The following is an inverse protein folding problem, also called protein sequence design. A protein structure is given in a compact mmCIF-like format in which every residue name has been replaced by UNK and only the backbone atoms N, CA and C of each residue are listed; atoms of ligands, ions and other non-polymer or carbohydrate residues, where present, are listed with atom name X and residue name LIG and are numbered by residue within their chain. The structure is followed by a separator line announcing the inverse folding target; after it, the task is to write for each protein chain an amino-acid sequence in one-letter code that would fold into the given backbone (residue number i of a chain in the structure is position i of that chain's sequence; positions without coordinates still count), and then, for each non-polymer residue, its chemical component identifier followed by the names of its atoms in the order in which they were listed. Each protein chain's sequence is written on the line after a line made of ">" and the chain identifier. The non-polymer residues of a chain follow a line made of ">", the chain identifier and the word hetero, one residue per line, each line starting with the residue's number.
data_IF_420281098875
#
_entry.id   IF_420281098875
#
_cell.length_a   1.000
_cell.length_b   1.000
_cell.length_c   1.000
_cell.angle_alpha   90.00
_cell.angle_beta   90.00
_cell.angle_gamma   90.00
#
_symmetry.space_group_name_H-M   'P 1'
#
loop_
_entity.id
_entity.type
_entity.pdbx_description
1 polymer ?
#
# COMPACT_ATOMS: atom_id res chain seq x y z
N UNK A 1 13.76 -13.72 -10.25
CA UNK A 1 15.71 -13.84 -10.15
C UNK A 1 15.69 -13.06 -11.96
N UNK A 2 16.27 -11.79 -11.37
CA UNK A 2 17.47 -11.57 -12.50
C UNK A 2 18.31 -12.21 -12.70
N UNK A 3 18.77 -12.38 -13.83
CA UNK A 3 20.18 -12.94 -14.74
C UNK A 3 21.15 -12.50 -14.38
N UNK A 4 22.40 -12.54 -13.89
CA UNK A 4 23.53 -11.36 -14.21
C UNK A 4 24.50 -12.92 -15.14
N UNK A 5 25.23 -12.20 -16.07
CA UNK A 5 26.46 -13.13 -16.53
C UNK A 5 27.00 -12.36 -15.69
N UNK A 6 28.60 -13.32 -15.03
CA UNK A 6 29.94 -13.62 -14.64
C UNK A 6 30.45 -12.24 -14.35
N UNK A 7 30.55 -11.89 -15.47
CA UNK A 7 31.39 -10.45 -15.75
C UNK A 7 30.46 -9.51 -15.16
N UNK A 8 29.58 -9.55 -15.08
CA UNK A 8 28.29 -8.44 -15.44
C UNK A 8 27.56 -8.85 -13.33
N UNK A 9 27.84 -9.59 -12.52
CA UNK A 9 27.92 -9.49 -10.99
C UNK A 9 28.59 -8.43 -10.11
N UNK A 10 27.49 -7.78 -9.61
CA UNK A 10 27.86 -6.40 -8.54
C UNK A 10 28.83 -7.22 -7.49
N UNK A 11 29.79 -6.11 -7.15
CA UNK A 11 30.15 -6.88 -5.66
C UNK A 11 29.60 -6.90 -4.64
N UNK A 12 30.01 -8.45 -4.31
CA UNK A 12 29.35 -8.67 -3.16
C UNK A 12 28.47 -10.22 -3.11
N UNK A 13 28.25 -10.58 -4.72
CA UNK A 13 27.22 -11.64 -5.17
C UNK A 13 28.26 -12.99 -5.07
N UNK A 14 28.25 -14.27 -4.30
CA UNK A 14 28.90 -15.15 -4.47
C UNK A 14 28.78 -16.21 -5.18
N UNK A 15 29.65 -16.74 -6.29
CA UNK A 15 29.23 -17.45 -7.31
C UNK A 15 29.35 -19.03 -6.80
N UNK A 16 28.63 -19.81 -6.73
CA UNK A 16 28.35 -21.05 -6.49
C UNK A 16 28.45 -22.32 -6.63
N UNK A 17 28.90 -22.21 -8.26
CA UNK A 17 29.43 -23.53 -9.01
C UNK A 17 28.42 -23.49 -10.47
N UNK A 18 29.07 -24.29 -11.46
CA UNK A 18 27.85 -25.05 -12.77
C UNK A 18 27.49 -26.04 -12.50
N UNK A 19 26.24 -25.74 -12.92
CA UNK A 19 25.11 -27.20 -12.80
C UNK A 19 24.88 -27.30 -13.79
N UNK A 20 24.81 -28.72 -14.28
CA UNK A 20 24.92 -29.60 -15.62
C UNK A 20 23.47 -30.61 -15.02
N UNK A 21 22.27 -30.23 -15.90
CA UNK A 21 20.97 -30.77 -16.02
C UNK A 21 21.05 -32.15 -16.61
N UNK A 22 20.76 -33.42 -16.31
CA UNK A 22 20.78 -34.31 -17.42
C UNK A 22 19.50 -34.64 -17.73
N UNK A 23 18.77 -34.38 -18.98
CA UNK A 23 17.39 -35.42 -19.20
C UNK A 23 16.43 -35.39 -18.32
N UNK A 24 15.00 -33.74 -18.72
CA UNK A 24 13.94 -34.30 -18.64
C UNK A 24 13.62 -33.52 -20.12
N UNK A 25 12.54 -33.70 -20.85
CA UNK A 25 11.66 -32.92 -21.44
C UNK A 25 10.68 -31.84 -21.42
N UNK A 26 11.23 -30.69 -21.89
CA UNK A 26 10.57 -29.62 -21.44
C UNK A 26 10.63 -28.69 -23.18
N UNK A 27 9.21 -28.97 -23.96
CA UNK A 27 9.00 -28.03 -24.88
C UNK A 27 9.52 -26.24 -24.79
N UNK A 28 9.29 -25.71 -23.52
CA UNK A 28 9.79 -24.48 -22.90
C UNK A 28 11.05 -24.51 -21.92
N UNK A 29 11.84 -24.52 -21.97
CA UNK A 29 13.04 -24.51 -21.10
C UNK A 29 12.80 -24.15 -19.52
N UNK A 30 13.09 -25.48 -18.89
CA UNK A 30 13.01 -25.57 -17.74
C UNK A 30 14.02 -24.28 -16.90
N UNK A 31 13.04 -23.94 -15.53
CA UNK A 31 14.32 -24.01 -14.21
C UNK A 31 13.36 -24.03 -12.92
N UNK A 32 13.66 -24.29 -12.25
CA UNK A 32 13.45 -25.26 -10.77
C UNK A 32 13.46 -24.42 -9.48
N UNK A 33 12.84 -24.89 -8.32
CA UNK A 33 12.10 -24.32 -7.35
C UNK A 33 12.27 -25.09 -6.00
N UNK A 34 12.89 -24.96 -5.29
CA UNK A 34 12.74 -25.84 -3.71
C UNK A 34 13.43 -24.79 -2.69
N UNK A 35 12.39 -24.63 -1.19
CA UNK A 35 12.40 -24.14 0.04
C UNK A 35 12.63 -24.94 1.05
N UNK A 36 12.90 -24.69 2.09
CA UNK A 36 13.19 -23.57 3.51
C UNK A 36 13.37 -22.37 3.65
N UNK A 37 14.53 -22.50 2.78
CA UNK A 37 15.32 -21.42 2.80
C UNK A 37 16.57 -21.23 1.57
N UNK A 38 15.24 -21.60 0.30
CA UNK A 38 15.89 -21.97 -1.12
C UNK A 38 15.74 -21.67 -1.87
N UNK A 39 15.78 -22.21 -3.43
CA UNK A 39 16.18 -21.60 -4.50
C UNK A 39 14.79 -21.42 -5.76
N UNK A 40 14.80 -20.37 -6.77
CA UNK A 40 14.18 -19.92 -8.00
C UNK A 40 14.64 -20.02 -9.35
N UNK A 41 13.95 -20.14 -10.67
CA UNK A 41 14.92 -20.08 -11.71
C UNK A 41 13.47 -19.87 -12.86
N UNK A 42 13.61 -19.07 -14.44
CA UNK A 42 13.00 -19.11 -15.51
C UNK A 42 14.00 -18.92 -16.42
N UNK A 43 14.50 -19.66 -17.55
CA UNK A 43 14.53 -19.03 -19.04
C UNK A 43 15.82 -19.02 -19.54
N UNK A 44 16.81 -19.92 -19.80
CA UNK A 44 18.11 -19.34 -20.90
C UNK A 44 17.74 -20.11 -22.62
N UNK A 45 18.40 -19.59 -23.24
CA UNK A 45 18.34 -20.05 -24.37
C UNK A 45 18.84 -21.58 -24.56
N UNK A 46 19.00 -22.26 -25.50
CA UNK A 46 19.28 -24.14 -24.92
C UNK A 46 20.67 -24.46 -25.64
N UNK A 47 21.21 -23.61 -26.51
CA UNK A 47 22.22 -23.60 -27.17
C UNK A 47 23.42 -22.90 -26.49
N UNK A 48 23.40 -22.72 -25.16
CA UNK A 48 24.77 -22.08 -24.64
C UNK A 48 24.78 -22.32 -23.34
N UNK A 49 26.04 -22.71 -22.60
CA UNK A 49 26.04 -22.29 -21.23
C UNK A 49 25.61 -21.30 -19.96
N UNK A 50 24.69 -21.40 -19.49
CA UNK A 50 24.17 -20.16 -18.97
C UNK A 50 24.27 -20.58 -17.39
N UNK A 51 25.23 -19.64 -16.79
CA UNK A 51 25.51 -19.21 -15.81
C UNK A 51 24.26 -18.99 -15.16
N UNK A 52 24.06 -19.63 -13.99
CA UNK A 52 22.82 -19.08 -12.59
C UNK A 52 23.22 -18.79 -11.30
N UNK A 53 23.08 -17.67 -11.23
CA UNK A 53 23.57 -16.95 -9.79
C UNK A 53 22.55 -17.00 -8.87
N UNK A 54 22.55 -17.41 -7.62
CA UNK A 54 22.04 -18.07 -6.68
C UNK A 54 21.71 -16.72 -5.74
N UNK A 55 20.66 -15.14 -6.00
CA UNK A 55 20.14 -14.75 -5.23
C UNK A 55 19.73 -15.14 -3.15
N UNK A 56 20.93 -14.81 -2.29
CA UNK A 56 19.89 -14.77 -1.16
C UNK A 56 19.06 -13.50 -0.94
N UNK A 57 17.90 -13.87 -0.64
CA UNK A 57 16.68 -13.16 -0.07
C UNK A 57 17.39 -12.19 1.15
N UNK A 58 18.20 -12.46 1.60
CA UNK A 58 18.75 -11.14 2.37
C UNK A 58 19.53 -10.24 2.14
N UNK A 59 19.97 -10.08 0.58
CA UNK A 59 20.13 -9.18 -0.12
C UNK A 59 19.77 -7.80 -0.63
N UNK A 60 18.46 -8.61 -0.57
CA UNK A 60 17.28 -7.72 -1.87
C UNK A 60 17.05 -6.28 -0.70
N UNK A 61 17.47 -6.58 0.56
CA UNK A 61 16.76 -5.28 1.05
C UNK A 61 18.17 -4.36 1.70
N UNK A 62 19.42 -4.96 1.09
CA UNK A 62 20.44 -3.86 1.33
C UNK A 62 20.55 -2.68 1.27
N UNK A 63 19.37 -1.98 0.26
CA UNK A 63 20.09 -0.54 -0.18
C UNK A 63 18.52 0.08 0.43
N UNK A 64 17.87 -0.78 1.51
CA UNK A 64 16.37 -0.22 2.69
C UNK A 64 17.82 0.81 3.24
N UNK A 65 17.02 2.12 3.90
CA UNK A 65 17.56 2.57 5.34
C UNK A 65 17.24 2.08 6.55
N UNK A 66 16.56 0.60 6.62
CA UNK A 66 16.59 -0.28 7.34
C UNK A 66 17.60 -1.04 8.50
N UNK A 67 17.66 -1.59 9.30
CA UNK A 67 18.98 -2.45 10.01
C UNK A 67 18.13 -3.84 9.59
N UNK A 68 18.72 -4.96 9.96
CA UNK A 68 18.57 -6.00 9.71
C UNK A 68 17.05 -7.06 10.81
N UNK A 69 17.53 -5.62 12.03
CA UNK A 69 16.26 -5.98 13.00
C UNK A 69 14.82 -5.21 12.41
N UNK A 70 14.91 -3.97 11.87
CA UNK A 70 13.77 -3.45 11.42
C UNK A 70 13.07 -4.46 9.98
N UNK A 71 13.83 -4.78 9.56
CA UNK A 71 13.59 -5.80 8.76
C UNK A 71 12.98 -6.95 8.78
N UNK A 72 13.25 -7.78 10.22
CA UNK A 72 12.68 -8.78 10.61
C UNK A 72 11.43 -8.49 11.53
N UNK A 73 11.10 -7.18 11.86
CA UNK A 73 9.99 -6.46 12.62
C UNK A 73 9.02 -6.22 11.22
N UNK A 74 9.30 -5.75 10.18
CA UNK A 74 8.28 -5.37 8.74
C UNK A 74 7.96 -6.65 8.71
N UNK A 75 8.35 -8.05 8.50
CA UNK A 75 8.50 -9.48 7.99
C UNK A 75 7.10 -9.70 9.05
N UNK A 76 7.46 -9.86 10.16
CA UNK A 76 6.39 -10.34 11.28
C UNK A 76 5.57 -9.71 11.24
N UNK A 77 5.42 -8.22 10.67
CA UNK A 77 4.16 -7.56 11.20
C UNK A 77 3.16 -7.86 9.81
N UNK A 78 1.85 -8.13 10.00
CA UNK A 78 0.63 -7.96 9.38
C UNK A 78 -0.08 -6.63 9.05
N UNK A 79 -0.17 -6.28 7.64
CA UNK A 79 -0.95 -5.01 7.32
C UNK A 79 -2.30 -5.71 6.68
N UNK A 80 -3.50 -4.63 6.94
CA UNK A 80 -4.93 -4.97 6.71
C UNK A 80 -4.89 -3.91 5.59
N UNK A 81 -4.79 -3.68 4.38
CA UNK A 81 -5.66 -2.89 3.75
C UNK A 81 -6.84 -2.50 2.82
N UNK A 82 -7.66 -2.02 3.23
CA UNK A 82 -9.25 -1.67 2.99
C UNK A 82 -9.11 -0.67 1.85
N UNK A 83 -9.34 -1.60 0.49
CA UNK A 83 -9.67 -0.80 -0.77
C UNK A 83 -8.13 -0.98 -1.26
N UNK A 84 -8.34 -1.55 -2.66
CA UNK A 84 -6.47 -1.41 -3.34
C UNK A 84 -6.84 -1.20 -4.66
N UNK A 85 -7.80 0.37 -4.86
CA UNK A 85 -8.05 1.04 -5.85
C UNK A 85 -6.51 1.74 -6.39
N UNK A 86 -6.34 2.69 -7.00
CA UNK A 86 -4.95 3.02 -7.79
C UNK A 86 -4.36 3.86 -6.25
N UNK A 87 -4.82 4.00 -4.94
CA UNK A 87 -3.85 4.49 -3.88
C UNK A 87 -3.06 3.06 -3.36
N UNK A 88 -4.81 1.96 -3.16
CA UNK A 88 -4.15 1.40 -2.01
C UNK A 88 -3.39 0.10 -3.00
N UNK A 89 -3.22 0.08 -4.20
CA UNK A 89 -2.27 -0.91 -4.84
C UNK A 89 -1.28 -0.32 -4.89
N UNK A 90 -0.88 0.67 -5.18
CA UNK A 90 0.61 1.36 -4.67
C UNK A 90 1.22 1.20 -3.56
N UNK A 91 0.22 1.25 -2.40
CA UNK A 91 1.03 1.16 -1.16
C UNK A 91 0.88 -0.21 -1.18
N UNK A 92 0.10 -1.30 -1.04
CA UNK A 92 0.60 -2.73 -1.47
C UNK A 92 1.74 -3.24 -1.91
N UNK A 93 1.93 -2.83 -2.94
CA UNK A 93 3.31 -2.96 -3.68
C UNK A 93 4.62 -2.72 -3.01
N UNK A 94 4.36 -0.77 -2.59
CA UNK A 94 5.98 -0.62 -1.83
C UNK A 94 5.86 -0.83 -0.33
N UNK A 95 4.95 -1.67 0.11
CA UNK A 95 5.27 -2.07 1.40
C UNK A 95 5.64 -3.34 1.04
N UNK A 96 5.43 -4.34 0.26
CA UNK A 96 6.17 -5.98 -0.15
C UNK A 96 7.47 -5.28 -0.35
N UNK A 97 7.92 -3.94 -1.19
CA UNK A 97 8.91 -3.49 -1.48
C UNK A 97 10.24 -3.56 -0.30
N UNK A 98 9.55 -2.68 0.54
CA UNK A 98 10.04 -2.22 2.22
C UNK A 98 10.15 -3.30 2.74
N UNK A 99 9.76 -4.70 2.49
CA UNK A 99 9.82 -6.19 3.36
C UNK A 99 8.94 -6.36 4.20
N UNK A 100 7.51 -5.69 4.17
CA UNK A 100 6.35 -6.39 4.57
C UNK A 100 5.86 -7.55 3.96
N UNK A 101 5.75 -8.51 4.83
CA UNK A 101 5.39 -10.01 4.03
C UNK A 101 3.90 -10.73 4.26
N UNK A 102 2.98 -10.15 5.38
CA UNK A 102 2.13 -10.61 6.10
C UNK A 102 1.11 -9.17 5.50
N UNK A 103 0.03 -9.89 4.35
CA UNK A 103 -0.80 -8.88 3.81
C UNK A 103 -2.30 -9.17 3.83
N UNK A 104 -3.05 -8.75 4.71
CA UNK A 104 -4.80 -9.33 3.98
C UNK A 104 -5.37 -7.73 3.01
N UNK A 105 -5.92 -8.35 1.79
CA UNK A 105 -6.04 -7.30 0.63
C UNK A 105 -7.49 -7.04 0.87
N UNK A 106 -8.32 -6.17 0.94
CA UNK A 106 -10.05 -6.23 0.84
C UNK A 106 -10.41 -5.00 0.16
N UNK A 107 -10.99 -5.38 -0.90
CA UNK A 107 -11.79 -4.44 -2.24
C UNK A 107 -12.88 -5.54 -3.15
N UNK A 108 -13.96 -5.50 -2.50
CA UNK A 108 -15.15 -6.06 -3.32
C UNK A 108 -14.95 -6.05 -5.00
N UNK A 109 -14.31 -5.09 -5.24
CA UNK A 109 -14.33 -4.56 -7.33
C UNK A 109 -13.82 -5.20 -7.98
N UNK A 110 -14.10 -5.76 -9.14
CA UNK A 110 -13.27 -5.87 -10.38
C UNK A 110 -12.45 -5.08 -11.02
N UNK A 111 -11.50 -5.61 -11.14
CA UNK A 111 -10.50 -4.44 -11.94
C UNK A 111 -11.66 -4.13 -13.77
N UNK A 112 -11.58 -2.48 -13.76
CA UNK A 112 -12.42 -1.67 -14.67
C UNK A 112 -11.23 -1.32 -15.72
N UNK A 113 -11.54 -1.59 -16.97
CA UNK A 113 -10.41 -0.84 -18.29
C UNK A 113 -10.08 0.55 -17.77
N UNK A 114 -11.04 1.61 -17.18
CA UNK A 114 -10.72 2.81 -16.77
C UNK A 114 -10.30 2.96 -15.39
N UNK A 115 -9.63 2.03 -14.73
CA UNK A 115 -9.07 1.62 -13.32
C UNK A 115 -8.04 1.61 -13.74
N UNK A 116 -7.44 0.60 -14.93
CA UNK A 116 -6.22 0.29 -15.08
C UNK A 116 -5.02 1.31 -15.21
N UNK A 117 -5.07 2.37 -15.82
CA UNK A 117 -4.14 3.84 -16.17
C UNK A 117 -3.59 4.02 -14.67
N UNK A 118 -4.48 3.69 -13.70
CA UNK A 118 -4.02 4.16 -12.18
C UNK A 118 -3.88 2.88 -11.51
N UNK A 119 -3.84 1.52 -11.65
CA UNK A 119 -4.00 0.51 -10.74
C UNK A 119 -2.48 0.19 -11.28
N UNK A 120 -1.80 -0.53 -10.21
CA UNK A 120 -0.72 -1.62 -10.33
C UNK A 120 -0.89 -2.42 -10.79
N UNK A 121 -2.28 -3.14 -11.62
CA UNK A 121 -2.39 -4.13 -12.03
C UNK A 121 -2.42 -3.73 -13.92
N UNK A 122 -2.14 -5.00 -14.84
CA UNK A 122 -2.27 -4.62 -16.16
C UNK A 122 -3.63 -4.71 -16.51
N UNK A 123 -3.55 -4.55 -18.24
CA UNK A 123 -4.59 -4.21 -18.60
C UNK A 123 -4.98 -5.99 -19.40
N UNK A 124 -4.18 -7.12 -18.74
CA UNK A 124 -4.72 -8.51 -18.91
C UNK A 124 -5.47 -8.57 -17.70
N UNK A 125 -5.30 -7.79 -17.04
CA UNK A 125 -6.09 -8.26 -15.18
C UNK A 125 -7.04 -7.89 -15.12
N UNK A 126 -7.93 -7.05 -16.60
CA UNK A 126 -9.66 -6.36 -16.69
C UNK A 126 -10.73 -7.25 -16.62
N UNK A 127 -11.31 -7.43 -15.69
CA UNK A 127 -12.92 -8.41 -15.20
C UNK A 127 -12.26 -8.85 -13.91
N UNK A 128 -10.72 -9.10 -13.47
CA UNK A 128 -10.13 -10.10 -12.40
C UNK A 128 -11.22 -9.11 -11.49
N UNK A 129 -10.76 -10.01 -9.80
CA UNK A 129 -10.96 -8.94 -8.67
C UNK A 129 -9.84 -8.56 -8.34
N UNK A 130 -10.05 -7.39 -7.96
CA UNK A 130 -8.44 -6.25 -8.10
C UNK A 130 -7.86 -6.50 -6.68
N UNK A 131 -8.83 -7.80 -5.92
CA UNK A 131 -7.41 -8.26 -4.78
C UNK A 131 -6.35 -9.21 -5.00
N UNK A 132 -7.45 -10.21 -6.56
CA UNK A 132 -6.64 -11.34 -6.96
C UNK A 132 -6.28 -11.08 -7.85
N UNK A 133 -6.13 -10.03 -8.83
CA UNK A 133 -4.98 -9.76 -9.25
C UNK A 133 -3.92 -9.14 -8.94
N UNK A 134 -3.76 -8.39 -7.81
CA UNK A 134 -2.89 -7.33 -7.37
C UNK A 134 -2.20 -8.36 -6.63
N UNK A 135 -3.25 -9.72 -5.68
CA UNK A 135 -2.16 -10.53 -4.75
C UNK A 135 -1.26 -11.68 -5.91
N UNK A 136 -1.85 -11.38 -6.95
CA UNK A 136 -0.93 -12.09 -8.17
C UNK A 136 0.65 -11.31 -8.85
N UNK A 137 0.21 -10.03 -8.85
CA UNK A 137 1.68 -8.88 -8.80
C UNK A 137 2.65 -9.07 -7.86
N UNK A 138 2.29 -8.76 -6.81
CA UNK A 138 2.81 -9.02 -5.30
C UNK A 138 3.25 -10.38 -5.11
N UNK A 139 2.90 -11.44 -5.52
CA UNK A 139 4.11 -12.49 -5.50
C UNK A 139 5.00 -12.59 -6.32
N UNK A 140 4.57 -11.93 -7.64
CA UNK A 140 6.00 -11.61 -8.80
C UNK A 140 7.49 -10.65 -8.16
N UNK A 141 6.53 -10.01 -7.07
CA UNK A 141 7.76 -9.04 -6.35
C UNK A 141 8.12 -9.77 -5.14
N UNK A 142 7.63 -10.59 -4.43
CA UNK A 142 7.98 -11.37 -2.97
C UNK A 142 7.10 -13.01 -3.30
N UNK A 143 7.49 -13.75 -3.99
CA UNK A 143 7.26 -15.35 -3.46
C UNK A 143 6.88 -15.45 -2.29
N UNK A 144 7.25 -14.96 -1.02
CA UNK A 144 7.40 -15.57 0.28
C UNK A 144 6.24 -14.86 0.70
N UNK A 145 5.17 -14.00 0.24
CA UNK A 145 4.27 -13.37 1.24
C UNK A 145 3.27 -14.21 1.33
N UNK A 146 3.10 -14.36 3.24
CA UNK A 146 1.52 -14.44 3.19
C UNK A 146 0.03 -13.41 2.95
N UNK A 147 0.36 -13.69 2.00
CA UNK A 147 -1.40 -13.25 1.13
C UNK A 147 -2.83 -13.69 1.69
N UNK A 148 -3.94 -12.53 2.22
CA UNK A 148 -5.14 -13.44 2.44
C UNK A 148 -5.64 -12.33 1.35
N UNK A 149 -6.80 -12.74 0.54
CA UNK A 149 -7.61 -11.86 -0.08
C UNK A 149 -8.91 -11.84 0.26
N UNK A 150 -9.98 -10.61 -0.01
CA UNK A 150 -11.34 -10.66 0.15
C UNK A 150 -12.00 -9.99 -0.82
N UNK A 151 -12.71 -10.56 -1.76
CA UNK A 151 -13.36 -10.24 -2.64
C UNK A 151 -15.11 -9.73 -2.23
N UNK A 152 -14.79 -8.89 -1.02
CA UNK A 152 -16.47 -8.95 -0.38
C UNK A 152 -16.13 -7.31 0.10
N UNK A 153 -17.54 -6.92 0.27
CA UNK A 153 -17.96 -6.02 1.19
C UNK A 153 -18.32 -6.12 2.87
N UNK A 154 -16.99 -6.44 2.96
CA UNK A 154 -16.85 -6.97 4.77
C UNK A 154 -17.77 -5.76 5.54
N UNK A 155 -17.69 -4.31 5.24
CA UNK A 155 -18.30 -3.68 6.44
C UNK A 155 -19.42 -3.87 6.75
N UNK A 156 -20.31 -4.82 5.80
CA UNK A 156 -21.46 -5.29 6.42
C UNK A 156 -21.69 -6.29 7.55
N UNK A 157 -20.17 -7.03 7.50
CA UNK A 157 -20.54 -8.31 8.27
C UNK A 157 -20.60 -7.43 9.80
N UNK A 158 -21.27 -8.59 10.88
CA UNK A 158 -21.21 -8.56 12.32
C UNK A 158 -19.67 -8.02 13.02
N UNK A 159 -20.04 -6.79 13.70
CA UNK A 159 -18.42 -6.34 14.36
C UNK A 159 -17.88 -7.67 14.65
N UNK A 160 -18.07 -8.54 15.54
CA UNK A 160 -17.63 -9.59 15.96
C UNK A 160 -16.67 -10.20 15.10
N UNK A 161 -16.92 -10.68 13.54
CA UNK A 161 -16.06 -11.19 12.47
C UNK A 161 -15.42 -10.17 12.05
N UNK A 162 -15.68 -8.62 12.32
CA UNK A 162 -14.07 -7.78 11.66
C UNK A 162 -13.32 -7.84 12.69
N UNK A 163 -13.42 -7.75 14.37
CA UNK A 163 -13.06 -7.83 15.36
C UNK A 163 -11.65 -9.13 15.27
N UNK A 164 -12.40 -10.14 15.08
CA UNK A 164 -11.63 -11.64 14.37
C UNK A 164 -10.56 -11.20 13.55
N UNK A 165 -11.18 -10.48 12.21
CA UNK A 165 -10.32 -10.55 11.53
C UNK A 165 -9.21 -9.57 11.26
N UNK A 166 -9.39 -8.79 12.10
CA UNK A 166 -8.27 -7.95 12.72
C UNK A 166 -7.48 -8.07 13.93
N UNK A 167 -7.73 -8.92 14.54
CA UNK A 167 -7.00 -9.35 15.86
C UNK A 167 -5.47 -9.40 15.71
N UNK A 168 -4.92 -10.11 14.69
CA UNK A 168 -3.35 -10.09 13.95
C UNK A 168 -2.53 -9.35 13.48
N UNK A 169 -3.74 -7.96 13.08
CA UNK A 169 -3.34 -7.04 12.36
C UNK A 169 -2.50 -5.83 13.19
N UNK A 170 -0.97 -5.86 12.53
CA UNK A 170 -0.22 -4.43 12.83
C UNK A 170 -0.72 -3.20 12.97
N UNK A 171 -1.15 -2.98 11.64
CA UNK A 171 -1.21 -1.79 10.85
C UNK A 171 -2.73 -1.91 10.02
N UNK A 172 -3.47 -1.27 10.11
CA UNK A 172 -5.04 -1.12 9.23
C UNK A 172 -4.51 0.27 8.19
N UNK A 173 -4.60 -0.17 7.10
CA UNK A 173 -4.73 0.93 5.98
C UNK A 173 -6.17 1.28 5.44
N UNK A 174 -6.27 1.83 4.93
CA UNK A 174 -7.98 2.52 4.73
C UNK A 174 -7.97 3.45 3.28
N UNK A 175 -7.71 3.02 2.18
CA UNK A 175 -8.11 4.02 0.98
C UNK A 175 -9.07 3.76 -0.19
N UNK A 176 -10.15 3.43 0.64
CA UNK A 176 -11.54 3.17 0.12
C UNK A 176 -11.89 4.89 -0.27
N UNK A 177 -12.61 5.33 -1.13
CA UNK A 177 -13.56 6.35 -1.04
C UNK A 177 -14.31 7.15 -0.81
N UNK A 178 -15.05 5.83 0.10
CA UNK A 178 -16.60 5.89 0.95
C UNK A 178 -16.09 6.25 2.34
N UNK A 179 -17.05 7.80 2.20
CA UNK A 179 -16.78 7.70 3.78
C UNK A 179 -17.43 7.12 5.14
N UNK A 180 -18.51 6.28 4.45
CA UNK A 180 -19.00 5.26 5.72
C UNK A 180 -17.84 4.22 5.66
N UNK A 181 -17.28 4.05 5.04
CA UNK A 181 -16.14 2.58 5.44
C UNK A 181 -14.94 3.54 5.90
N UNK A 182 -14.39 4.69 5.57
CA UNK A 182 -13.55 5.13 6.50
C UNK A 182 -13.94 5.47 7.92
N UNK A 183 -15.12 5.96 8.24
CA UNK A 183 -15.96 6.18 9.82
C UNK A 183 -15.66 4.46 10.35
N UNK A 184 -16.09 3.35 9.59
CA UNK A 184 -16.27 2.18 10.37
C UNK A 184 -14.72 1.77 10.74
N UNK A 185 -13.80 1.62 9.67
CA UNK A 185 -12.29 1.67 9.90
C UNK A 185 -11.46 2.10 11.28
N UNK A 186 -11.93 3.67 11.22
CA UNK A 186 -11.39 4.57 12.31
C UNK A 186 -11.80 3.96 13.38
N UNK A 187 -13.87 3.93 13.51
CA UNK A 187 -13.99 3.31 14.99
C UNK A 187 -13.15 2.40 15.40
N UNK A 188 -13.22 0.79 14.57
CA UNK A 188 -12.63 -0.04 14.87
C UNK A 188 -11.33 -0.20 15.11
N UNK A 189 -10.73 0.73 14.55
CA UNK A 189 -9.14 1.29 14.55
C UNK A 189 -8.77 1.30 16.60
N UNK A 190 -10.08 2.49 17.00
CA UNK A 190 -9.96 2.79 18.25
C UNK A 190 -10.29 1.92 19.33
N UNK A 191 -11.58 0.91 19.02
CA UNK A 191 -12.07 -0.35 19.43
C UNK A 191 -10.90 -1.41 19.82
N UNK A 192 -10.17 -1.82 18.46
CA UNK A 192 -9.24 -2.42 18.93
C UNK A 192 -8.14 -2.17 19.10
N UNK A 193 -7.60 -0.97 19.65
CA UNK A 193 -6.68 -0.48 19.80
C UNK A 193 -5.60 -0.78 18.63
N UNK A 194 -5.92 -0.64 17.60
CA UNK A 194 -5.13 -1.08 16.24
C UNK A 194 -4.78 0.60 15.58
N UNK A 195 -3.25 0.57 14.91
CA UNK A 195 -3.04 1.51 14.47
C UNK A 195 -3.85 1.91 13.01
N UNK A 196 -4.33 2.94 12.56
CA UNK A 196 -4.99 3.25 11.59
C UNK A 196 -4.86 4.05 10.45
N UNK A 197 -4.36 4.53 9.24
CA UNK A 197 -3.80 4.72 8.33
C UNK A 197 -4.85 5.35 7.51
N UNK A 198 -5.30 6.17 6.46
CA UNK A 198 -6.81 6.58 5.84
C UNK A 198 -5.41 7.61 4.84
N UNK A 199 -6.08 6.96 4.10
CA UNK A 199 -5.02 7.85 2.50
C UNK A 199 -6.54 8.24 1.35
N UNK A 200 -6.76 9.11 1.08
CA UNK A 200 -7.44 10.01 0.26
C UNK A 200 -6.82 10.90 -0.96
N UNK A 201 -7.69 10.61 -1.98
CA UNK A 201 -7.49 11.71 -3.44
C UNK A 201 -8.15 12.62 -3.25
N UNK A 202 -8.20 13.96 -3.01
CA UNK A 202 -9.34 14.89 -3.45
C UNK A 202 -9.75 15.10 -4.80
N UNK A 203 -11.21 15.47 -5.23
CA UNK A 203 -11.55 15.55 -6.43
C UNK A 203 -10.59 15.80 -7.63
N UNK A 204 -11.05 15.43 -8.97
CA UNK A 204 -9.84 15.54 -9.67
C UNK A 204 -8.61 15.28 -9.36
N UNK A 205 -7.97 14.91 -8.52
CA UNK A 205 -6.52 14.91 -7.94
C UNK A 205 -6.10 16.52 -8.06
N UNK A 206 -7.15 17.24 -7.22
CA UNK A 206 -6.54 18.41 -7.10
C UNK A 206 -5.84 18.73 -5.48
N UNK A 207 -5.68 17.28 -5.12
CA UNK A 207 -4.69 17.13 -3.60
C UNK A 207 -4.95 15.97 -3.47
N UNK A 208 -4.41 15.72 -2.07
CA UNK A 208 -4.83 14.67 -1.26
C UNK A 208 -4.86 14.59 0.14
N UNK A 209 -4.82 13.63 0.81
CA UNK A 209 -4.86 13.63 2.74
C UNK A 209 -4.52 12.16 3.17
N UNK A 210 -3.41 12.14 3.70
CA UNK A 210 -2.83 11.58 4.68
C UNK A 210 -3.23 11.42 6.11
N UNK A 211 -4.00 10.49 6.79
CA UNK A 211 -4.44 10.97 8.31
C UNK A 211 -4.12 9.56 9.04
N UNK A 212 -3.54 9.33 9.90
CA UNK A 212 -3.36 8.11 10.97
C UNK A 212 -3.95 8.49 12.27
N UNK A 213 -4.09 7.69 12.91
CA UNK A 213 -4.21 7.07 14.47
C UNK A 213 -3.39 5.83 15.07
N UNK A 214 -2.97 6.58 16.37
CA UNK A 214 -1.78 6.06 17.05
C UNK A 214 -3.03 5.64 18.49
N UNK A 215 -2.57 4.24 18.25
CA UNK A 215 -3.79 3.91 20.07
C UNK A 215 -3.20 4.27 20.96
N UNK A 216 -3.93 4.75 21.89
CA UNK A 216 -3.75 5.56 23.44
C UNK A 216 -2.92 6.48 23.27
N UNK A 217 -2.87 7.47 21.83
CA UNK A 217 -1.84 8.60 22.02
C UNK A 217 -3.66 9.75 22.29
N UNK A 218 -3.64 11.08 22.62
CA UNK A 218 -4.54 11.49 23.00
C UNK A 218 -4.77 12.55 21.83
N UNK A 219 -4.97 11.79 20.34
CA UNK A 219 -5.23 12.88 19.46
C UNK A 219 -6.34 12.90 18.63
N UNK A 220 -6.72 14.34 18.04
CA UNK A 220 -8.20 14.03 17.04
C UNK A 220 -8.10 12.90 16.38
N UNK A 221 -9.55 12.28 16.22
CA UNK A 221 -10.00 10.95 15.91
C UNK A 221 -10.37 11.46 14.45
N UNK A 222 -10.78 10.30 13.56
CA UNK A 222 -11.25 10.67 11.92
C UNK A 222 -12.29 11.52 12.47
N UNK A 223 -13.10 11.25 12.97
CA UNK A 223 -14.48 11.99 13.24
C UNK A 223 -14.40 13.16 13.72
N UNK A 224 -13.23 13.83 14.60
CA UNK A 224 -13.20 15.07 15.16
C UNK A 224 -12.67 15.63 14.30
N UNK A 225 -11.92 15.01 13.01
CA UNK A 225 -11.50 15.68 12.01
C UNK A 225 -12.66 16.26 10.93
N UNK A 226 -13.53 15.27 10.24
CA UNK A 226 -14.27 15.25 9.67
C UNK A 226 -15.72 16.40 9.64
N UNK A 227 -16.22 16.18 10.73
CA UNK A 227 -16.70 17.41 11.84
C UNK A 227 -16.02 18.85 11.36
N UNK A 228 -15.44 19.29 11.41
CA UNK A 228 -14.66 20.67 11.71
C UNK A 228 -14.15 20.62 10.10
N UNK A 229 -13.69 19.56 9.12
CA UNK A 229 -13.28 20.12 7.93
C UNK A 229 -14.18 19.35 6.89
N UNK A 230 -15.69 20.60 6.24
CA UNK A 230 -16.10 20.09 5.48
C UNK A 230 -15.01 19.69 3.91
N UNK A 231 -14.82 18.88 3.40
CA UNK A 231 -14.55 19.23 2.11
C UNK A 231 -15.24 19.47 0.98
N UNK A 232 -14.40 20.20 0.01
CA UNK A 232 -15.39 20.31 -0.75
C UNK A 232 -16.56 19.36 -1.80
N UNK A 233 -17.26 19.92 -2.58
CA UNK A 233 -18.41 19.07 -2.76
C UNK A 233 -17.69 18.42 -4.23
N UNK A 234 -18.01 17.24 -4.58
CA UNK A 234 -17.25 17.04 -5.86
C UNK A 234 -18.89 17.15 -6.80
N UNK A 235 -18.00 18.00 -7.53
CA UNK A 235 -18.49 18.77 -9.02
C UNK A 235 -19.44 18.12 -9.79
N UNK A 236 -18.90 16.66 -10.33
CA UNK A 236 -19.47 15.45 -10.62
C UNK A 236 -18.98 14.20 -10.88
N UNK A 237 -19.74 13.42 -11.61
CA UNK A 237 -19.21 12.03 -11.94
C UNK A 237 -19.06 12.35 -13.65
N UNK A 238 -17.87 11.97 -14.50
CA UNK A 238 -17.95 12.04 -15.59
C UNK A 238 -18.41 10.80 -16.42
N UNK A 239 -19.01 10.00 -17.04
CA UNK A 239 -19.52 8.86 -17.47
C UNK A 239 -18.97 9.02 -18.82
N UNK A 240 -17.75 8.34 -18.78
CA UNK A 240 -17.04 8.43 -20.48
C UNK A 240 -17.97 7.08 -21.36
N UNK A 241 -18.93 6.49 -20.50
CA UNK A 241 -19.41 4.96 -21.51
C UNK A 241 -20.16 5.05 -22.82
N UNK A 242 -20.80 6.41 -22.59
CA UNK A 242 -21.27 7.13 -23.84
C UNK A 242 -20.16 7.95 -25.04
N UNK A 243 -18.89 8.18 -24.46
CA UNK A 243 -18.19 8.86 -25.31
C UNK A 243 -17.99 8.41 -26.79
N UNK A 244 -18.35 9.18 -28.05
CA UNK A 244 -18.11 8.89 -29.25
C UNK A 244 -16.52 9.43 -29.58
N UNK A 245 -15.98 10.50 -29.26
CA UNK A 245 -15.08 10.74 -29.56
C UNK A 245 -14.09 11.27 -28.78
N UNK A 246 -12.58 12.06 -29.10
CA UNK A 246 -11.57 12.80 -28.53
C UNK A 246 -12.10 14.06 -27.74
N UNK A 247 -13.09 14.32 -28.57
CA UNK A 247 -13.85 15.81 -27.90
C UNK A 247 -14.72 15.50 -26.79
N UNK A 248 -15.02 14.08 -26.56
CA UNK A 248 -15.71 13.49 -25.29
C UNK A 248 -14.88 13.75 -23.84
N UNK A 249 -13.86 13.20 -24.35
CA UNK A 249 -12.72 13.27 -23.45
C UNK A 249 -12.54 14.69 -22.72
N UNK A 250 -12.91 14.67 -21.33
CA UNK A 250 -12.78 16.07 -20.65
C UNK A 250 -11.76 16.05 -19.81
N UNK A 251 -11.21 14.51 -19.96
CA UNK A 251 -9.90 14.39 -19.06
C UNK A 251 -10.27 13.32 -17.67
N UNK A 252 -10.02 12.93 -17.26
CA UNK A 252 -10.02 11.90 -15.90
C UNK A 252 -9.89 12.35 -14.69
N UNK A 253 -10.68 12.42 -13.58
CA UNK A 253 -10.40 12.92 -12.51
C UNK A 253 -8.94 12.14 -12.04
N UNK A 254 -8.04 13.00 -11.47
CA UNK A 254 -6.48 12.65 -10.95
C UNK A 254 -5.69 12.06 -12.03
N UNK A 255 -4.40 12.69 -11.95
CA UNK A 255 -3.06 11.76 -12.79
C UNK A 255 -2.58 10.53 -11.48
N UNK A 256 -1.86 9.90 -12.51
CA UNK A 256 -1.35 8.36 -11.42
C UNK A 256 0.03 9.47 -10.81
N UNK A 257 0.53 9.70 -11.28
CA UNK A 257 1.49 10.62 -10.22
C UNK A 257 1.15 11.61 -9.07
N UNK A 258 -0.11 12.21 -8.62
CA UNK A 258 -1.10 12.16 -7.71
C UNK A 258 -1.37 11.19 -6.66
N UNK A 259 -2.03 10.51 -7.63
CA UNK A 259 -2.50 9.47 -6.36
C UNK A 259 -1.10 8.77 -5.77
N UNK A 260 -0.01 8.07 -6.49
CA UNK A 260 1.60 7.60 -6.07
C UNK A 260 1.74 8.70 -5.03
N UNK A 261 2.08 10.28 -5.03
CA UNK A 261 2.46 10.97 -4.24
C UNK A 261 1.94 10.56 -2.73
N UNK A 262 0.13 10.47 -2.49
CA UNK A 262 -0.21 10.19 -1.80
C UNK A 262 0.00 8.86 -1.18
N UNK A 263 -0.10 8.11 -1.94
CA UNK A 263 0.32 6.19 -1.84
C UNK A 263 1.19 6.65 -0.99
N UNK A 264 2.77 7.28 -1.40
CA UNK A 264 4.00 7.17 -0.83
C UNK A 264 3.89 8.15 0.68
N UNK A 265 3.65 8.79 0.19
CA UNK A 265 2.97 9.73 2.13
C UNK A 265 2.50 8.32 3.08
N UNK A 266 1.23 7.44 2.41
CA UNK A 266 0.76 6.81 3.45
C UNK A 266 1.80 6.35 3.55
N UNK A 267 2.75 4.87 2.64
CA UNK A 267 3.27 4.27 2.95
C UNK A 267 4.44 4.56 4.19
N UNK A 268 5.05 5.97 3.91
CA UNK A 268 6.07 6.40 4.85
C UNK A 268 5.00 6.28 6.21
N UNK A 269 4.26 7.15 6.61
CA UNK A 269 3.46 7.02 7.55
C UNK A 269 3.07 5.43 8.67
N UNK A 270 2.64 4.65 7.60
CA UNK A 270 2.33 2.72 7.70
C UNK A 270 3.65 2.17 7.94
N UNK A 271 5.11 2.47 7.65
CA UNK A 271 6.14 1.80 8.03
C UNK A 271 6.69 2.68 9.34
N UNK A 272 6.53 3.88 9.40
CA UNK A 272 7.28 4.01 11.00
C UNK A 272 6.10 3.92 11.79
N UNK A 273 4.53 3.58 11.40
CA UNK A 273 3.93 2.98 12.76
C UNK A 273 4.07 1.59 13.00
N UNK A 274 4.61 0.70 11.97
CA UNK A 274 5.45 -0.58 12.17
C UNK A 274 6.22 -0.82 12.91
N UNK A 275 7.12 0.25 12.67
CA UNK A 275 8.63 0.66 13.26
C UNK A 275 8.47 1.20 14.26
N UNK A 276 7.50 1.58 14.91
CA UNK A 276 7.23 2.29 16.24
C UNK A 276 7.51 1.69 17.64
N UNK A 277 8.46 2.10 17.94
CA UNK A 277 9.24 1.72 19.45
C UNK A 277 10.35 1.09 18.97
N UNK A 278 10.65 0.96 17.96
CA UNK A 278 12.40 0.12 16.95
C UNK A 278 13.04 0.95 17.56
N UNK A 279 14.39 0.85 17.88
CA UNK A 279 16.26 1.67 18.45
C UNK A 279 16.23 2.22 17.04
N UNK A 280 16.95 3.44 16.68
CA UNK A 280 17.58 3.88 15.60
C UNK A 280 16.81 3.99 14.66
N UNK A 281 15.06 3.95 13.83
CA UNK A 281 14.36 4.00 13.23
C UNK A 281 14.07 5.61 13.02
N UNK A 282 14.69 6.23 12.17
CA UNK A 282 14.58 8.23 11.83
C UNK A 282 13.42 8.15 11.31
N UNK A 283 12.54 7.20 10.57
CA UNK A 283 11.26 7.49 10.01
C UNK A 283 10.00 7.16 11.40
N UNK A 284 9.99 6.89 12.11
CA UNK A 284 9.53 6.96 13.01
C UNK A 284 9.38 8.16 13.98
N UNK A 285 10.28 9.10 13.63
CA UNK A 285 10.00 10.76 14.03
C UNK A 285 9.04 11.37 13.52
N UNK A 286 8.57 11.00 12.13
CA UNK A 286 7.50 11.62 11.37
C UNK A 286 6.23 11.84 12.39
N UNK A 287 5.95 10.26 13.61
CA UNK A 287 4.75 10.45 14.41
C UNK A 287 4.82 11.05 15.32
N UNK A 288 6.35 11.65 15.77
CA UNK A 288 6.51 12.85 17.32
C UNK A 288 5.67 14.08 16.58
N UNK A 289 5.08 14.67 15.57
CA UNK A 289 4.70 15.77 14.91
C UNK A 289 3.27 15.80 15.47
N UNK A 290 3.27 17.19 15.69
CA UNK A 290 2.17 17.65 16.55
C UNK A 290 0.43 17.57 16.02
N UNK A 291 0.48 17.13 14.80
CA UNK A 291 -0.85 16.32 14.07
C UNK A 291 -0.67 15.59 13.12
N UNK A 292 -1.58 14.72 13.40
CA UNK A 292 -1.73 13.10 12.44
C UNK A 292 -2.63 13.74 11.36
N UNK A 293 -2.41 14.53 10.39
CA UNK A 293 -2.96 14.83 9.63
C UNK A 293 -2.09 15.87 8.50
N UNK A 294 -1.52 14.71 7.72
CA UNK A 294 -0.72 15.24 6.44
C UNK A 294 -2.03 15.50 5.25
N UNK A 295 -1.87 17.41 4.84
CA UNK A 295 -2.76 17.63 3.51
C UNK A 295 -1.19 17.78 2.71
N UNK A 296 -1.42 16.79 1.09
CA UNK A 296 -0.32 17.05 0.17
C UNK A 296 -1.39 17.45 -1.09
N UNK A 297 -0.57 18.67 -1.25
CA UNK A 297 -0.68 19.46 -2.79
C UNK A 297 0.06 19.09 -3.81
N UNK A 298 -0.48 19.03 -4.77
CA UNK A 298 0.07 18.97 -5.76
C UNK A 298 0.05 19.80 -7.34
N UNK A 299 0.44 19.70 -8.92
CA UNK A 299 0.23 20.30 -9.44
C UNK A 299 -1.00 21.66 -9.49
N UNK A 300 -1.88 20.20 -9.25
CA UNK A 300 -3.18 21.58 -9.35
C UNK A 300 -4.12 21.54 -8.25
N UNK A 301 -2.99 21.94 -7.25
CA UNK A 301 -3.89 22.34 -6.04
C UNK A 301 -3.90 23.91 -5.42
N UNK A 302 -4.29 24.24 -6.78
CA UNK A 302 -3.78 25.65 -7.04
C UNK A 302 -5.20 26.38 -6.05
N UNK A 303 -5.37 27.00 -5.54
CA UNK A 303 -6.33 27.45 -4.53
C UNK A 303 -7.60 26.61 -4.80
N UNK A 304 -7.24 24.87 -4.84
CA UNK A 304 -8.24 24.23 -4.10
C UNK A 304 -8.13 23.92 -2.51
N UNK A 305 -9.26 23.77 -1.65
CA UNK A 305 -9.14 23.41 -0.66
C UNK A 305 -8.48 24.21 0.73
N UNK A 306 -7.64 23.75 1.07
CA UNK A 306 -6.75 24.44 1.74
C UNK A 306 -5.21 24.99 0.95
N UNK A 307 -5.15 24.28 0.19
CA UNK A 307 -4.21 24.84 -0.37
C UNK A 307 -3.42 26.55 -1.11
N UNK A 308 -2.48 26.59 -0.34
CA UNK A 308 -2.50 27.87 -0.99
C UNK A 308 -1.86 28.24 -2.50
N UNK A 309 -1.24 27.06 -3.17
CA UNK A 309 -0.44 26.92 -4.31
C UNK A 309 -0.03 25.65 -5.03
N UNK A 310 0.61 25.06 -5.99
CA UNK A 310 0.97 24.02 -6.51
C UNK A 310 2.05 23.60 -5.50
N UNK A 311 1.94 22.00 -5.13
CA UNK A 311 2.47 21.58 -4.38
C UNK A 311 2.85 21.56 -3.30
N UNK A 312 1.67 22.68 -2.60
CA UNK A 312 1.95 23.13 -0.93
C UNK A 312 1.27 21.45 -0.13
N UNK A 313 2.48 21.54 0.64
CA UNK A 313 2.10 20.27 1.60
C UNK A 313 2.33 20.55 2.94
N UNK A 314 1.34 20.37 4.05
CA UNK A 314 1.66 20.93 5.59
C UNK A 314 0.94 19.31 6.40
N UNK A 315 1.35 19.66 7.66
CA UNK A 315 0.54 18.90 8.54
C UNK A 315 -0.76 20.06 8.83
N UNK A 316 -2.15 19.91 8.88
CA UNK A 316 -2.64 20.31 9.63
C UNK A 316 -2.78 20.43 10.77
N UNK A 317 -2.81 21.80 11.61
CA UNK A 317 -2.40 21.68 13.28
C UNK A 317 -3.54 20.94 13.77
N UNK A 318 -4.29 20.67 14.79
CA UNK A 318 -5.29 20.35 15.58
C UNK A 318 -4.67 20.66 17.31
N UNK A 319 -5.99 21.25 17.51
CA UNK A 319 -5.61 21.59 19.34
C UNK A 319 -6.05 20.46 20.41
N UNK A 320 -5.90 18.91 19.75
CA UNK A 320 -6.03 17.94 20.35
C UNK A 320 -7.88 17.35 20.19
N UNK A 321 -8.15 16.99 20.58
CA UNK A 321 -9.87 15.83 20.22
C UNK A 321 -11.06 17.14 20.81
N UNK A 322 -12.20 16.73 20.04
CA UNK A 322 -13.07 17.83 20.46
C UNK A 322 -13.65 17.51 21.81
N UNK A 323 -14.28 18.38 22.64
CA UNK A 323 -15.32 18.06 23.88
C UNK A 323 -15.71 17.44 23.71
N UNK A 324 -16.57 17.12 22.67
CA UNK A 324 -18.11 16.76 21.98
C UNK A 324 -17.83 14.99 22.10
N UNK A 325 -16.67 14.99 20.98
CA UNK A 325 -16.44 13.39 20.68
C UNK A 325 -16.76 12.14 21.69
N UNK A 326 -17.68 11.66 21.55
CA UNK A 326 -17.40 10.20 22.70
C UNK A 326 -16.60 9.42 22.04
N UNK A 327 -15.86 9.17 20.77
CA UNK A 327 -15.10 8.28 20.68
C UNK A 327 -14.02 8.66 21.27
N UNK A 328 -13.31 9.63 21.22
CA UNK A 328 -12.54 10.48 21.97
C UNK A 328 -11.99 10.15 23.40
N UNK A 329 -13.49 10.70 24.04
CA UNK A 329 -13.80 10.86 25.75
C UNK A 329 -13.71 9.74 26.28
N UNK A 330 -14.55 8.30 25.29
CA UNK A 330 -14.31 6.98 25.66
C UNK A 330 -12.80 6.21 26.46
N UNK A 331 -11.57 6.88 25.82
CA UNK A 331 -10.58 5.99 25.80
C UNK A 331 -9.59 6.68 26.96
N UNK A 332 -10.17 7.15 27.91
CA UNK A 332 -9.64 7.61 28.78
C UNK A 332 -8.77 7.30 29.94
N UNK A 333 -8.92 5.54 29.92
CA UNK A 333 -9.10 4.86 30.93
C UNK A 333 -7.93 3.83 30.98
#
# INVERSE_FOLDING_TARGET
>A
MILFCEDQAPPGVKFLGWFHFQETNFEKGLSVIETKQGLLAQGAPLNQPASVQLLLFADVFLRTPFSGEHIQQLKKSCVALFGVGSIGSAIAKSLVRAGVENILLIDPDRLSLTNVFRHECSMLDVGRYKVTALAQSLLQINPQLSLKTMAENIFQWPSAQLENLLENVSVVIDSTDRPSARLTTASLGYELHKPVVHAGCFEEGRGGEVFWHIPDVKEPCYWCLREGMAQPPKSRTIDYSTAQGPDDFKGEPGLDAVTKSIAMAAVQISLALLLRGMPDCQLSLVLTTQSNYLLLGNAFSNNFYRFKGPFHTFFQPFNGPRKSCSLCQKTTH
#
